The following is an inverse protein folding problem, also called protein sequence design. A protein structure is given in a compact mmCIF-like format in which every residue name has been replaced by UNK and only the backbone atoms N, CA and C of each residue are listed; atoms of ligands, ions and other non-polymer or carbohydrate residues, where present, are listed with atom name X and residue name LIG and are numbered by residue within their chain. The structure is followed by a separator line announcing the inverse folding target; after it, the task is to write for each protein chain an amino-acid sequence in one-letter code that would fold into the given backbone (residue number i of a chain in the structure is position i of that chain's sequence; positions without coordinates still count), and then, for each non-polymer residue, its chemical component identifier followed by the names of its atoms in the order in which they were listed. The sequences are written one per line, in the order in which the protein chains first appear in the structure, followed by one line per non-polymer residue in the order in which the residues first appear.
data_IF_146556990357
#
_entry.id   IF_146556990357
#
_cell.length_a   1.000
_cell.length_b   1.000
_cell.length_c   1.000
_cell.angle_alpha   90.00
_cell.angle_beta   90.00
_cell.angle_gamma   90.00
#
_symmetry.space_group_name_H-M   'P 1'
#
loop_
_entity.id
_entity.type
_entity.pdbx_description
1 polymer ?
#
# COMPACT_ATOMS: atom_id res chain seq x y z
N UNK A 1 -22.80 -36.52 -8.86
CA UNK A 1 -21.68 -35.73 -7.45
C UNK A 1 -22.15 -34.31 -7.76
N UNK A 2 -23.40 -33.69 -7.20
CA UNK A 2 -23.99 -32.01 -7.22
C UNK A 2 -23.44 -31.72 -5.79
N UNK A 3 -22.14 -32.01 -5.27
CA UNK A 3 -21.91 -31.45 -4.25
C UNK A 3 -20.60 -30.17 -3.93
N UNK A 4 -20.08 -30.12 -5.19
CA UNK A 4 -18.80 -29.10 -5.72
C UNK A 4 -18.81 -28.69 -7.10
N UNK A 5 -19.34 -27.39 -7.09
CA UNK A 5 -18.82 -26.53 -8.08
C UNK A 5 -17.79 -25.65 -7.78
N UNK A 6 -16.82 -25.45 -9.14
CA UNK A 6 -15.74 -24.76 -8.89
C UNK A 6 -16.03 -23.38 -10.20
N UNK A 7 -15.70 -22.50 -10.43
CA UNK A 7 -15.60 -21.44 -11.02
C UNK A 7 -14.35 -20.80 -11.33
N UNK A 8 -13.50 -21.07 -12.69
CA UNK A 8 -12.40 -20.15 -12.61
C UNK A 8 -12.48 -19.13 -13.86
N UNK A 9 -12.33 -18.09 -13.89
CA UNK A 9 -12.35 -17.14 -14.86
C UNK A 9 -10.91 -16.10 -14.68
N UNK A 10 -10.26 -16.12 -16.23
CA UNK A 10 -9.22 -15.29 -16.72
C UNK A 10 -9.58 -13.75 -17.07
N UNK A 11 -9.30 -12.67 -16.77
CA UNK A 11 -9.34 -11.43 -17.89
C UNK A 11 -8.10 -10.75 -18.07
N UNK A 12 -8.19 -9.90 -19.05
CA UNK A 12 -7.16 -9.10 -19.66
C UNK A 12 -8.19 -8.13 -20.16
N UNK A 13 -7.60 -6.84 -19.16
CA UNK A 13 -9.05 -5.41 -19.40
C UNK A 13 -8.06 -4.31 -19.78
N UNK A 14 -8.06 -3.68 -20.69
CA UNK A 14 -6.86 -2.41 -21.15
C UNK A 14 -7.94 -1.37 -21.30
N UNK A 15 -7.84 -0.44 -20.18
CA UNK A 15 -8.20 0.51 -20.30
C UNK A 15 -7.15 2.25 -20.96
N UNK A 16 -7.89 2.81 -21.81
CA UNK A 16 -7.51 4.21 -22.33
C UNK A 16 -8.00 5.45 -22.17
N UNK A 17 -7.48 6.20 -22.33
CA UNK A 17 -7.92 7.33 -22.23
C UNK A 17 -8.21 7.66 -20.89
N UNK A 18 -7.40 7.41 -20.00
CA UNK A 18 -7.58 7.66 -18.62
C UNK A 18 -7.01 9.50 -17.77
N UNK A 19 -8.12 9.82 -17.49
CA UNK A 19 -8.08 11.04 -16.70
C UNK A 19 -6.98 11.17 -16.06
N UNK A 20 -5.94 11.73 -16.28
CA UNK A 20 -4.86 11.83 -15.05
C UNK A 20 -4.92 13.53 -14.52
N UNK A 21 -3.94 14.14 -13.57
CA UNK A 21 -3.33 15.30 -13.67
C UNK A 21 -2.16 15.72 -14.34
N UNK A 22 -1.83 16.49 -15.37
CA UNK A 22 -0.43 16.81 -15.59
C UNK A 22 0.15 17.76 -15.30
N UNK A 23 1.13 17.85 -14.59
CA UNK A 23 2.03 19.47 -14.36
C UNK A 23 2.33 20.16 -15.51
N UNK A 24 1.73 21.02 -15.93
CA UNK A 24 1.90 21.80 -17.38
C UNK A 24 2.93 23.29 -17.40
N UNK A 25 3.57 23.77 -18.10
CA UNK A 25 4.17 24.53 -18.07
C UNK A 25 3.68 25.82 -17.28
N UNK A 26 4.11 26.64 -16.44
CA UNK A 26 2.81 27.96 -16.13
C UNK A 26 2.53 28.87 -16.94
N UNK A 27 1.77 28.84 -17.96
CA UNK A 27 1.33 30.09 -18.53
C UNK A 27 1.08 31.52 -17.53
N UNK A 28 1.19 32.69 -18.04
CA UNK A 28 0.45 33.79 -17.47
C UNK A 28 -1.01 33.50 -17.12
N UNK A 29 -0.87 33.62 -15.72
CA UNK A 29 -2.73 33.45 -15.60
C UNK A 29 -3.35 32.27 -15.07
N UNK A 30 -2.49 31.17 -14.93
CA UNK A 30 -3.22 29.73 -15.09
C UNK A 30 -1.88 29.09 -13.31
N UNK A 31 -1.87 29.68 -12.51
CA UNK A 31 -1.11 29.08 -11.58
C UNK A 31 -2.28 29.10 -10.18
N UNK A 32 -1.90 27.64 -9.86
CA UNK A 32 -2.03 27.29 -8.33
C UNK A 32 -1.46 27.94 -7.22
N UNK A 33 -2.16 27.44 -5.91
CA UNK A 33 -1.48 28.56 -4.80
C UNK A 33 -0.16 27.89 -4.27
N UNK A 34 0.49 26.85 -4.86
CA UNK A 34 1.60 26.60 -5.04
C UNK A 34 2.48 26.80 -6.22
N UNK A 35 2.63 27.69 -7.25
CA UNK A 35 3.12 28.18 -8.27
C UNK A 35 3.01 27.05 -9.28
N UNK A 36 2.67 26.25 -9.57
CA UNK A 36 2.27 25.25 -10.70
C UNK A 36 1.04 25.59 -11.06
N UNK A 37 0.85 24.75 -12.61
CA UNK A 37 -0.10 24.64 -13.10
C UNK A 37 -0.40 23.13 -13.32
N UNK A 38 -1.55 22.75 -13.36
CA UNK A 38 -2.01 21.09 -13.37
C UNK A 38 -3.34 21.22 -14.46
N UNK A 39 -3.78 20.17 -15.53
CA UNK A 39 -4.41 19.93 -16.05
C UNK A 39 -4.91 18.68 -16.03
N UNK A 40 -6.46 18.95 -16.40
CA UNK A 40 -6.79 17.23 -16.05
C UNK A 40 -6.80 16.66 -17.99
N UNK A 41 -6.23 15.71 -18.17
CA UNK A 41 -6.38 15.34 -19.65
C UNK A 41 -6.19 13.66 -19.72
N UNK A 42 -6.56 13.37 -21.07
CA UNK A 42 -6.66 11.78 -21.12
C UNK A 42 -5.40 11.26 -21.57
N UNK A 43 -4.39 11.11 -21.29
CA UNK A 43 -3.10 11.06 -21.47
C UNK A 43 -2.48 9.08 -20.76
N UNK A 44 -3.15 8.42 -20.14
CA UNK A 44 -2.79 7.53 -19.44
C UNK A 44 -3.52 5.82 -20.34
N UNK A 45 -3.27 5.00 -20.48
CA UNK A 45 -3.77 3.46 -20.45
C UNK A 45 -3.01 2.82 -19.76
N UNK A 46 -3.80 1.92 -18.98
CA UNK A 46 -3.76 0.66 -17.79
C UNK A 46 -4.35 -0.54 -18.31
N UNK A 47 -3.72 -1.42 -17.95
CA UNK A 47 -4.16 -3.08 -17.89
C UNK A 47 -4.28 -3.38 -16.73
N UNK A 48 -5.13 -4.14 -16.27
CA UNK A 48 -5.59 -5.15 -15.35
C UNK A 48 -5.62 -6.25 -16.27
N UNK A 49 -4.66 -7.19 -15.70
CA UNK A 49 -4.83 -8.71 -15.97
C UNK A 49 -4.88 -9.59 -14.38
N UNK A 50 -6.10 -10.52 -14.36
CA UNK A 50 -5.70 -11.56 -13.54
C UNK A 50 -6.39 -12.71 -13.43
N UNK A 51 -7.11 -13.66 -12.14
CA UNK A 51 -7.49 -14.84 -12.27
C UNK A 51 -8.30 -14.76 -11.04
N UNK A 52 -9.95 -15.05 -10.99
CA UNK A 52 -10.70 -15.28 -10.02
C UNK A 52 -10.73 -17.19 -10.04
N UNK A 53 -11.46 -17.49 -8.62
CA UNK A 53 -11.79 -18.84 -8.81
C UNK A 53 -12.91 -18.46 -7.55
N UNK A 54 -13.95 -19.31 -7.64
CA UNK A 54 -15.04 -19.66 -6.55
C UNK A 54 -14.94 -20.96 -6.55
N UNK A 55 -14.55 -21.30 -5.01
CA UNK A 55 -15.27 -23.48 -4.83
C UNK A 55 -16.34 -22.84 -3.86
N UNK A 56 -17.70 -23.54 -4.07
CA UNK A 56 -19.08 -24.13 -3.36
C UNK A 56 -18.54 -25.34 -3.13
N UNK A 57 -18.99 -25.90 -2.27
CA UNK A 57 -18.63 -27.14 -1.50
C UNK A 57 -19.93 -27.52 -0.81
N UNK A 58 -20.91 -28.57 -0.82
CA UNK A 58 -21.74 -29.13 0.23
C UNK A 58 -21.03 -30.42 1.13
N UNK A 59 -19.96 -30.08 1.99
CA UNK A 59 -19.66 -30.86 2.76
C UNK A 59 -20.37 -32.30 3.17
N UNK A 60 -21.35 -31.91 4.24
CA UNK A 60 -22.31 -32.79 4.95
C UNK A 60 -23.50 -32.19 4.59
N UNK A 61 -24.37 -33.21 4.34
CA UNK A 61 -26.31 -33.47 3.81
C UNK A 61 -26.78 -34.50 4.21
N UNK A 62 -27.22 -34.14 5.48
CA UNK A 62 -27.92 -35.63 5.93
C UNK A 62 -29.13 -34.92 6.99
N UNK A 63 -29.86 -36.00 7.49
CA UNK A 63 -31.17 -35.68 8.16
C UNK A 63 -31.15 -34.78 9.12
N UNK A 64 -29.96 -34.57 9.87
CA UNK A 64 -29.76 -34.07 10.65
C UNK A 64 -28.79 -32.54 10.90
N UNK A 65 -28.24 -32.74 9.77
CA UNK A 65 -26.94 -31.89 9.46
C UNK A 65 -26.75 -31.35 8.05
N UNK A 66 -26.39 -29.93 7.81
CA UNK A 66 -26.17 -29.36 6.68
C UNK A 66 -24.40 -28.67 6.77
N UNK A 67 -24.02 -28.69 6.09
CA UNK A 67 -22.80 -28.17 5.88
C UNK A 67 -22.55 -27.81 4.70
N UNK A 68 -22.11 -26.45 4.79
CA UNK A 68 -21.43 -25.74 3.04
C UNK A 68 -20.45 -24.47 3.11
N UNK A 69 -19.96 -24.59 2.47
CA UNK A 69 -18.58 -23.64 2.41
C UNK A 69 -18.53 -23.16 1.23
N UNK A 70 -18.30 -22.06 0.70
CA UNK A 70 -17.69 -21.05 -0.26
C UNK A 70 -16.91 -20.19 0.05
N UNK A 71 -15.51 -20.76 -1.09
CA UNK A 71 -14.30 -19.95 -1.31
C UNK A 71 -14.33 -19.17 -2.41
N UNK A 72 -13.51 -17.93 -1.81
CA UNK A 72 -13.38 -17.34 -3.21
C UNK A 72 -11.86 -16.73 -3.10
N UNK A 73 -11.26 -16.75 -4.29
CA UNK A 73 -10.07 -15.39 -4.22
C UNK A 73 -9.75 -14.97 -5.71
N UNK A 74 -8.94 -14.00 -5.77
CA UNK A 74 -8.43 -13.11 -6.73
C UNK A 74 -7.12 -12.57 -6.64
N UNK A 75 -6.54 -12.50 -7.65
CA UNK A 75 -5.46 -11.73 -8.05
C UNK A 75 -5.31 -11.01 -9.18
N UNK A 76 -5.27 -9.47 -8.90
CA UNK A 76 -5.35 -8.98 -10.19
C UNK A 76 -3.58 -8.30 -10.21
N UNK A 77 -3.40 -8.17 -11.51
CA UNK A 77 -1.65 -7.11 -11.65
C UNK A 77 -2.26 -5.92 -12.64
N UNK A 78 -1.84 -5.39 -12.35
CA UNK A 78 -2.29 -3.65 -12.41
C UNK A 78 -0.88 -2.96 -12.98
N UNK A 79 -1.14 -2.68 -14.47
CA UNK A 79 0.23 -2.12 -15.45
C UNK A 79 -0.11 -1.07 -16.07
N UNK A 80 0.60 -0.36 -16.06
CA UNK A 80 0.46 1.34 -16.66
C UNK A 80 1.32 1.22 -17.77
N UNK A 81 0.59 1.14 -19.23
CA UNK A 81 0.90 0.67 -20.35
C UNK A 81 1.50 2.10 -20.84
N UNK A 82 0.90 3.24 -20.95
CA UNK A 82 1.06 4.28 -21.66
C UNK A 82 1.28 5.71 -20.98
N UNK A 83 1.87 6.43 -20.98
CA UNK A 83 1.56 7.61 -20.26
C UNK A 83 1.72 8.96 -21.70
N UNK A 84 1.17 10.43 -21.53
CA UNK A 84 1.50 11.32 -22.27
C UNK A 84 2.83 11.63 -22.59
N UNK A 85 3.24 11.80 -23.89
CA UNK A 85 4.28 12.33 -24.78
C UNK A 85 4.94 11.45 -24.86
N UNK A 86 6.84 11.75 -24.81
CA UNK A 86 7.82 10.87 -24.56
C UNK A 86 7.99 10.02 -23.09
N UNK A 87 7.35 10.59 -22.05
CA UNK A 87 7.34 10.70 -20.28
C UNK A 87 7.44 8.91 -19.43
N UNK A 88 8.20 8.37 -19.87
CA UNK A 88 8.29 7.02 -18.57
C UNK A 88 7.86 6.99 -17.44
N UNK A 89 7.57 8.19 -16.69
CA UNK A 89 7.18 8.16 -15.66
C UNK A 89 6.77 9.72 -15.33
N UNK A 90 5.67 9.91 -14.15
CA UNK A 90 5.30 10.93 -13.92
C UNK A 90 4.90 11.00 -12.33
N UNK A 91 5.44 11.56 -11.58
CA UNK A 91 5.71 11.61 -10.04
C UNK A 91 4.41 12.59 -9.14
N UNK A 92 3.84 12.19 -8.85
CA UNK A 92 2.59 12.87 -8.03
C UNK A 92 2.68 12.50 -6.06
N UNK A 93 3.19 13.39 -5.73
CA UNK A 93 3.81 13.31 -4.23
C UNK A 93 4.55 12.14 -4.35
N UNK A 94 3.59 11.25 -3.23
CA UNK A 94 4.97 9.89 -2.55
C UNK A 94 4.35 8.55 -3.83
N UNK A 95 3.41 8.87 -4.79
CA UNK A 95 2.99 8.59 -5.75
C UNK A 95 3.86 8.15 -7.34
N UNK A 96 4.11 7.77 -8.40
CA UNK A 96 4.93 7.39 -9.38
C UNK A 96 3.91 6.52 -9.96
N UNK A 97 3.69 7.41 -11.29
CA UNK A 97 3.04 6.32 -12.31
C UNK A 97 4.04 6.50 -13.28
N UNK A 98 4.93 5.35 -13.69
CA UNK A 98 5.92 4.67 -14.52
C UNK A 98 5.42 3.50 -15.14
N UNK A 99 5.67 3.75 -16.56
CA UNK A 99 5.38 2.65 -17.27
C UNK A 99 6.31 1.11 -17.05
N UNK A 100 5.06 0.01 -17.55
CA UNK A 100 5.70 -0.84 -16.78
C UNK A 100 5.49 -1.31 -15.01
N UNK A 101 4.63 -0.54 -14.67
CA UNK A 101 4.69 -0.45 -13.02
C UNK A 101 3.29 -0.64 -12.73
N UNK A 102 2.55 -0.33 -11.52
CA UNK A 102 1.37 -0.77 -10.81
C UNK A 102 0.93 0.72 -11.27
N UNK A 103 -0.26 1.50 -11.42
CA UNK A 103 -0.39 2.60 -11.05
C UNK A 103 -0.41 3.04 -9.71
N UNK A 104 0.17 4.19 -9.56
CA UNK A 104 0.45 4.88 -8.24
C UNK A 104 0.91 4.15 -7.20
N UNK A 105 1.97 3.17 -7.73
CA UNK A 105 3.40 2.71 -7.00
C UNK A 105 3.89 3.95 -5.81
N UNK A 106 4.22 3.37 -4.44
CA UNK A 106 4.82 4.08 -4.01
C UNK A 106 6.56 4.78 -4.04
N UNK A 107 7.13 5.93 -4.35
CA UNK A 107 7.99 5.98 -4.45
C UNK A 107 8.70 7.18 -3.60
N UNK A 108 9.94 6.71 -3.06
CA UNK A 108 10.43 7.30 -1.85
C UNK A 108 11.55 6.72 -1.54
N UNK A 109 12.34 7.07 -0.47
CA UNK A 109 13.57 6.73 0.04
C UNK A 109 13.60 5.22 0.46
N UNK A 110 14.53 4.28 0.04
CA UNK A 110 14.69 2.82 1.32
C UNK A 110 15.27 3.00 2.42
N UNK A 111 14.30 3.71 4.12
CA UNK A 111 14.89 3.58 4.89
C UNK A 111 15.76 2.47 5.66
N UNK A 112 16.88 2.72 5.90
CA UNK A 112 17.97 1.97 6.47
C UNK A 112 18.18 1.41 8.02
N UNK A 113 17.25 2.29 8.39
CA UNK A 113 17.36 2.53 10.36
C UNK A 113 17.45 3.60 10.52
N UNK A 114 18.26 3.74 11.66
CA UNK A 114 18.88 5.00 12.81
C UNK A 114 20.09 4.79 12.64
N UNK A 115 21.15 5.95 12.60
CA UNK A 115 23.03 6.04 12.63
C UNK A 115 22.85 6.32 14.15
N UNK A 116 23.50 4.88 15.29
CA UNK A 116 24.21 5.07 16.10
C UNK A 116 24.62 6.14 16.41
N UNK A 117 25.43 6.49 15.78
CA UNK A 117 26.33 7.39 16.38
C UNK A 117 25.71 9.01 16.54
N UNK A 118 24.48 9.05 15.50
CA UNK A 118 24.26 10.49 15.38
C UNK A 118 22.90 10.67 15.98
N UNK A 119 21.72 9.68 15.86
CA UNK A 119 20.29 9.17 15.67
C UNK A 119 19.64 9.91 15.08
N UNK A 120 20.06 10.34 13.50
CA UNK A 120 20.04 10.43 12.20
C UNK A 120 19.42 9.04 11.55
N UNK A 121 17.76 9.56 10.68
CA UNK A 121 17.97 8.35 9.73
C UNK A 121 18.55 7.77 8.82
N UNK A 122 19.32 6.73 8.17
CA UNK A 122 19.47 6.35 7.65
C UNK A 122 19.10 5.76 6.17
N UNK A 123 19.52 5.88 4.68
CA UNK A 123 18.62 6.02 3.99
C UNK A 123 19.77 4.66 2.74
N UNK A 124 19.40 3.83 2.21
CA UNK A 124 20.24 2.90 0.97
C UNK A 124 20.08 3.88 -0.42
N UNK A 125 21.37 3.65 -0.55
CA UNK A 125 21.93 4.13 -1.98
C UNK A 125 21.68 2.72 -2.21
N UNK A 126 20.57 2.55 -3.77
CA UNK A 126 20.32 1.21 -4.27
C UNK A 126 21.17 1.90 -5.99
N UNK A 127 22.35 1.31 -5.69
CA UNK A 127 23.30 1.12 -7.66
C UNK A 127 22.88 0.15 -8.52
N UNK A 128 22.75 0.64 -9.25
CA UNK A 128 22.21 -0.36 -10.65
C UNK A 128 23.10 -1.24 -10.90
N UNK A 129 24.40 -1.47 -10.20
CA UNK A 129 25.18 -2.85 -10.53
C UNK A 129 24.72 -3.70 -9.03
N UNK A 130 23.24 -3.40 -8.23
CA UNK A 130 22.85 -4.08 -6.55
C UNK A 130 23.41 -3.64 -5.69
N UNK A 131 24.45 -2.65 -6.09
CA UNK A 131 25.22 -2.05 -4.65
C UNK A 131 24.05 -1.34 -3.74
N UNK A 132 24.13 -1.69 -2.22
CA UNK A 132 23.22 -1.35 -1.07
C UNK A 132 24.43 -0.52 -0.33
N UNK A 133 24.95 0.79 -0.28
CA UNK A 133 24.99 1.30 0.72
C UNK A 133 24.56 2.59 1.35
N UNK A 134 25.00 2.80 2.60
CA UNK A 134 23.73 3.82 3.47
C UNK A 134 24.24 5.24 3.65
N UNK A 135 23.61 6.33 4.02
CA UNK A 135 23.79 7.58 3.80
C UNK A 135 22.54 8.32 4.89
N UNK A 136 22.96 9.16 5.81
CA UNK A 136 22.26 9.91 6.67
C UNK A 136 21.52 11.24 5.69
N UNK A 137 22.18 11.07 4.64
CA UNK A 137 22.28 12.48 3.49
C UNK A 137 20.96 11.85 2.53
N UNK A 138 19.69 12.30 2.23
CA UNK A 138 18.50 11.74 1.60
C UNK A 138 19.07 12.47 -0.06
N UNK A 139 19.71 13.46 -0.06
CA UNK A 139 20.23 14.25 -1.23
C UNK A 139 20.85 13.27 -1.81
N UNK A 140 21.97 11.64 -1.27
CA UNK A 140 23.04 11.05 -1.61
C UNK A 140 22.22 10.23 -2.45
N UNK A 141 21.02 9.78 -1.24
CA UNK A 141 20.46 8.39 -1.84
C UNK A 141 19.00 8.80 -2.78
N UNK A 142 18.81 7.63 -3.22
CA UNK A 142 18.04 7.46 -4.69
C UNK A 142 16.28 6.85 -4.21
N UNK A 143 15.13 7.58 -4.59
CA UNK A 143 14.22 7.17 -4.76
C UNK A 143 13.97 6.12 -5.45
N UNK A 144 13.30 4.96 -4.82
CA UNK A 144 13.11 3.49 -5.25
C UNK A 144 11.16 2.98 -5.58
N UNK A 145 10.58 2.86 -6.11
CA UNK A 145 9.49 1.98 -5.61
C UNK A 145 9.37 0.74 -4.27
N UNK A 146 8.76 1.93 -3.59
CA UNK A 146 8.86 0.69 -2.13
C UNK A 146 7.24 0.13 -2.08
N UNK A 147 6.76 -0.14 -2.45
CA UNK A 147 5.65 -0.97 -2.57
C UNK A 147 4.06 -0.12 -3.35
N UNK A 148 3.29 -0.96 -3.76
CA UNK A 148 1.71 -0.66 -4.31
C UNK A 148 0.78 -0.67 -3.25
N UNK A 149 -0.46 0.19 -3.63
CA UNK A 149 -1.62 0.07 -2.57
C UNK A 149 -2.59 -0.83 -3.06
N UNK A 150 -2.08 -1.75 -4.09
CA UNK A 150 -2.79 -3.03 -4.73
C UNK A 150 -2.27 -4.23 -4.13
N UNK A 151 -3.80 -4.68 -3.48
CA UNK A 151 -3.47 -6.28 -2.81
C UNK A 151 -2.92 -7.53 -4.23
N UNK A 152 -2.16 -8.26 -3.76
CA UNK A 152 -1.67 -9.42 -4.15
C UNK A 152 -2.95 -10.52 -4.56
N UNK A 153 -3.38 -10.73 -3.45
CA UNK A 153 -4.99 -11.58 -3.25
C UNK A 153 -5.33 -11.01 -2.27
N UNK A 154 -6.86 -11.07 -2.64
CA UNK A 154 -8.14 -10.65 -1.85
C UNK A 154 -8.74 -12.03 -1.92
N UNK A 155 -10.01 -11.83 -0.87
CA UNK A 155 -11.11 -13.28 -0.88
C UNK A 155 -11.38 -13.59 0.31
N UNK A 156 -12.06 -14.63 0.38
CA UNK A 156 -13.29 -14.65 1.20
C UNK A 156 -13.77 -16.01 1.56
N UNK A 157 -14.04 -16.05 3.01
CA UNK A 157 -14.81 -17.60 3.14
C UNK A 157 -15.58 -17.73 3.74
N UNK A 158 -16.71 -18.48 3.40
CA UNK A 158 -18.33 -18.48 3.75
C UNK A 158 -18.42 -20.00 4.84
N UNK A 159 -18.68 -19.61 5.35
CA UNK A 159 -18.96 -21.34 5.95
C UNK A 159 -21.05 -21.18 6.84
N UNK A 160 -21.68 -21.90 6.09
CA UNK A 160 -22.69 -22.13 6.62
C UNK A 160 -22.74 -23.78 7.48
N UNK A 161 -23.10 -24.11 8.55
CA UNK A 161 -23.22 -24.95 9.09
C UNK A 161 -24.79 -25.32 9.87
N UNK A 162 -25.84 -26.10 9.79
CA UNK A 162 -26.86 -26.40 10.43
C UNK A 162 -26.95 -27.81 11.13
N UNK A 163 -27.09 -27.62 12.44
CA UNK A 163 -27.62 -28.76 12.87
C UNK A 163 -29.00 -29.01 13.82
N UNK A 164 -30.04 -29.60 13.43
CA UNK A 164 -31.11 -29.80 13.80
C UNK A 164 -32.20 -28.10 13.56
N UNK A 165 -31.98 -27.51 14.72
CA UNK A 165 -32.78 -26.27 14.91
C UNK A 165 -32.02 -25.17 15.06
N UNK A 166 -30.38 -25.74 15.39
CA UNK A 166 -29.07 -24.34 15.36
C UNK A 166 -28.79 -24.05 13.97
N UNK A 167 -28.70 -22.62 13.45
CA UNK A 167 -27.66 -22.51 12.57
C UNK A 167 -26.36 -21.88 12.87
N UNK A 168 -25.47 -21.08 12.16
CA UNK A 168 -24.40 -20.90 12.29
C UNK A 168 -24.00 -20.72 10.64
N UNK A 169 -23.55 -19.29 10.36
CA UNK A 169 -22.99 -18.83 9.35
C UNK A 169 -22.28 -17.52 9.82
N UNK A 170 -21.15 -17.90 9.12
CA UNK A 170 -19.83 -16.85 9.44
C UNK A 170 -19.22 -16.48 7.94
N UNK A 171 -18.96 -15.19 7.90
CA UNK A 171 -17.89 -15.07 6.62
C UNK A 171 -16.79 -14.34 7.03
N UNK A 172 -15.73 -15.18 6.61
CA UNK A 172 -14.45 -14.30 6.80
C UNK A 172 -13.79 -13.45 5.66
N UNK A 173 -13.45 -12.44 5.58
CA UNK A 173 -12.32 -11.48 4.17
C UNK A 173 -11.04 -11.33 4.58
N UNK A 174 -10.00 -11.80 3.61
CA UNK A 174 -8.69 -11.46 3.62
C UNK A 174 -8.74 -10.38 2.70
N UNK A 175 -7.74 -9.73 2.93
CA UNK A 175 -6.66 -8.70 1.99
C UNK A 175 -4.96 -9.33 2.28
N UNK A 176 -4.15 -9.37 0.94
CA UNK A 176 -2.89 -10.07 1.45
C UNK A 176 -1.77 -8.62 0.05
N UNK A 177 -0.84 -8.52 0.55
CA UNK A 177 0.18 -7.92 0.00
C UNK A 177 0.30 -6.57 -0.31
N UNK A 178 -0.82 -5.74 0.04
CA UNK A 178 -1.35 -4.47 -0.39
C UNK A 178 -0.14 -3.49 0.62
N UNK A 179 -0.22 -2.28 -0.11
CA UNK A 179 0.47 -1.26 1.21
C UNK A 179 0.02 -0.39 1.10
N UNK A 180 0.26 0.49 2.64
CA UNK A 180 -0.42 1.93 2.88
C UNK A 180 0.69 3.21 3.09
N UNK A 181 0.84 4.25 2.96
CA UNK A 181 1.84 5.17 3.97
C UNK A 181 1.24 6.06 4.95
N UNK A 182 1.30 5.99 5.90
CA UNK A 182 1.20 6.59 7.26
C UNK A 182 1.58 7.82 7.43
N UNK A 183 0.61 8.82 6.85
CA UNK A 183 0.92 10.15 6.37
C UNK A 183 0.70 10.79 7.96
N UNK A 184 -0.36 10.41 8.70
CA UNK A 184 -0.60 10.84 9.88
C UNK A 184 0.71 10.65 11.65
N UNK A 185 1.33 9.54 11.42
CA UNK A 185 2.23 8.94 11.82
C UNK A 185 3.32 10.16 11.52
N UNK A 186 3.59 10.11 10.27
CA UNK A 186 5.13 10.57 9.90
C UNK A 186 4.50 12.25 9.78
N UNK A 187 3.54 12.69 10.00
CA UNK A 187 3.28 14.30 10.44
C UNK A 187 3.44 14.33 11.82
N UNK A 188 2.76 13.95 12.94
CA UNK A 188 2.61 13.86 14.25
C UNK A 188 4.12 13.60 14.37
N UNK A 189 5.26 12.83 14.05
CA UNK A 189 6.22 12.27 14.53
C UNK A 189 7.65 13.09 14.37
N UNK A 190 7.09 14.63 13.86
CA UNK A 190 8.32 15.28 13.33
C UNK A 190 9.03 16.09 13.98
N UNK A 191 8.86 16.19 15.05
CA UNK A 191 9.77 16.88 16.35
C UNK A 191 9.19 18.39 16.56
N UNK A 192 7.84 18.71 16.00
CA UNK A 192 7.43 19.89 16.29
C UNK A 192 7.66 20.99 14.90
N UNK A 193 8.04 20.30 14.06
CA UNK A 193 8.93 21.11 12.99
C UNK A 193 7.26 21.73 11.89
N UNK A 194 6.24 20.91 11.67
CA UNK A 194 5.35 21.69 11.31
C UNK A 194 4.36 22.36 12.44
N UNK A 195 3.49 23.79 12.15
CA UNK A 195 2.66 24.01 13.51
C UNK A 195 1.40 22.76 13.78
N UNK A 196 1.11 21.75 13.65
CA UNK A 196 0.84 20.84 14.11
C UNK A 196 1.05 20.59 15.57
N UNK A 197 0.17 20.75 16.55
CA UNK A 197 0.23 20.58 17.88
C UNK A 197 -0.56 19.45 17.70
N UNK A 198 0.01 18.50 17.89
CA UNK A 198 -0.66 17.19 18.19
C UNK A 198 0.06 16.03 18.93
N UNK A 199 -0.45 14.98 19.30
CA UNK A 199 0.00 14.23 20.25
C UNK A 199 0.94 13.08 19.31
N UNK A 200 2.06 12.40 19.73
CA UNK A 200 2.26 11.19 18.79
C UNK A 200 1.57 10.18 19.19
N UNK A 201 1.10 9.39 18.20
CA UNK A 201 0.99 8.37 18.03
C UNK A 201 1.56 6.91 19.40
N UNK A 202 0.16 6.22 20.60
CA UNK A 202 0.68 5.64 21.43
C UNK A 202 1.66 4.68 21.34
N UNK A 203 1.94 4.08 20.13
CA UNK A 203 2.63 3.21 19.44
C UNK A 203 4.05 3.72 19.01
N UNK A 204 4.52 5.09 18.97
CA UNK A 204 5.46 5.87 18.86
C UNK A 204 6.07 5.99 20.32
N UNK A 205 7.10 5.22 20.60
CA UNK A 205 7.75 5.56 21.87
C UNK A 205 8.10 6.38 22.29
N UNK A 206 8.63 6.91 22.99
CA UNK A 206 10.12 7.78 23.39
C UNK A 206 11.18 7.19 23.45
N UNK A 207 10.71 5.81 24.62
CA UNK A 207 11.68 5.07 25.11
C UNK A 207 12.95 4.55 23.45
N UNK A 208 11.72 4.17 23.10
CA UNK A 208 12.01 3.78 21.35
C UNK A 208 13.42 4.52 20.68
N UNK A 209 13.42 6.12 20.88
CA UNK A 209 14.34 7.14 20.62
C UNK A 209 15.71 6.99 20.78
N UNK A 210 16.35 7.36 19.53
CA UNK A 210 17.97 7.51 20.31
C UNK A 210 18.01 8.87 21.25
N UNK A 211 19.11 8.65 21.71
CA UNK A 211 19.46 9.40 23.25
C UNK A 211 20.64 9.83 23.06
N UNK A 212 21.81 8.92 22.66
CA UNK A 212 23.22 9.24 22.91
C UNK A 212 23.95 8.40 21.97
N UNK A 213 25.74 8.82 21.28
CA UNK A 213 25.90 7.81 20.50
C UNK A 213 26.57 6.06 21.04
N UNK A 214 25.86 5.58 19.93
CA UNK A 214 25.99 3.91 20.35
C UNK A 214 24.67 3.39 20.97
N UNK A 215 23.79 4.18 20.22
CA UNK A 215 22.31 3.51 21.15
C UNK A 215 21.94 2.67 19.91
N UNK A 216 21.43 1.51 19.68
CA UNK A 216 20.58 0.71 18.76
C UNK A 216 19.47 0.87 18.96
N UNK A 217 18.84 2.40 18.53
CA UNK A 217 17.43 2.71 19.05
C UNK A 217 16.76 2.36 17.36
N UNK A 218 15.06 2.30 17.91
CA UNK A 218 14.54 1.92 16.83
C UNK A 218 13.85 3.06 15.99
N UNK A 219 13.79 4.26 16.57
CA UNK A 219 13.42 5.42 15.92
C UNK A 219 14.55 6.35 16.69
N UNK A 220 14.61 7.38 15.64
CA UNK A 220 15.65 8.61 15.47
C UNK A 220 15.28 9.26 16.55
N UNK A 221 16.48 10.29 16.44
CA UNK A 221 16.56 11.43 17.26
C UNK A 221 15.05 11.77 17.45
N UNK A 222 14.50 12.49 18.40
CA UNK A 222 13.16 13.08 18.38
C UNK A 222 13.64 14.45 19.22
N UNK A 223 13.77 15.25 18.10
CA UNK A 223 13.91 16.68 18.70
C UNK A 223 13.63 17.77 17.48
N UNK A 224 13.50 19.00 18.39
CA UNK A 224 13.04 20.12 17.49
C UNK A 224 13.68 20.62 16.45
N UNK A 225 13.14 20.85 15.12
CA UNK A 225 13.46 20.77 13.88
C UNK A 225 13.96 19.73 13.52
N UNK A 226 13.40 18.72 13.42
CA UNK A 226 14.13 17.02 12.91
C UNK A 226 12.90 16.84 12.05
N UNK A 227 13.38 16.69 11.05
CA UNK A 227 12.13 16.69 9.82
C UNK A 227 11.86 15.06 9.27
N UNK A 228 11.03 14.25 9.53
CA UNK A 228 10.51 13.19 9.19
C UNK A 228 10.59 13.05 7.61
N UNK A 229 11.76 12.47 6.94
CA UNK A 229 12.04 11.99 5.82
C UNK A 229 10.89 11.27 5.33
N UNK A 230 10.11 11.41 3.68
CA UNK A 230 9.09 10.42 3.35
C UNK A 230 9.74 9.46 2.62
N UNK A 231 9.84 8.34 3.14
CA UNK A 231 10.69 6.85 3.18
C UNK A 231 10.15 5.62 3.43
N UNK A 232 10.05 4.54 2.91
CA UNK A 232 9.61 3.27 3.33
C UNK A 232 9.35 3.07 5.14
N UNK A 233 10.11 3.46 5.60
CA UNK A 233 9.68 3.39 7.28
C UNK A 233 8.40 4.25 7.70
N UNK A 234 7.39 4.63 6.73
CA UNK A 234 6.27 4.72 6.59
C UNK A 234 5.02 4.11 6.10
N UNK A 235 5.61 3.15 5.52
CA UNK A 235 4.60 1.72 5.02
C UNK A 235 4.40 1.40 5.60
N UNK A 236 3.25 0.48 5.62
CA UNK A 236 2.65 -0.31 6.30
C UNK A 236 1.89 -1.53 5.86
N UNK A 237 1.91 -2.91 5.80
CA UNK A 237 1.25 -3.96 5.48
C UNK A 237 -0.02 -3.28 5.19
N UNK A 238 -1.24 -4.03 4.40
CA UNK A 238 -2.98 -3.70 4.55
C UNK A 238 -3.58 -4.84 4.89
N UNK A 239 -2.35 -6.40 4.85
CA UNK A 239 -2.71 -7.47 5.06
C UNK A 239 -3.47 -7.09 6.29
N UNK A 240 -4.68 -8.22 5.76
CA UNK A 240 -5.92 -7.97 7.18
C UNK A 240 -6.80 -9.92 6.67
N UNK A 241 -7.06 -10.28 8.08
CA UNK A 241 -8.22 -11.13 7.60
C UNK A 241 -9.49 -10.36 8.95
N UNK A 242 -10.28 -10.39 8.44
CA UNK A 242 -11.90 -9.59 8.87
C UNK A 242 -12.80 -10.89 9.26
N UNK A 243 -13.23 -10.96 10.44
CA UNK A 243 -14.67 -11.63 10.55
C UNK A 243 -15.73 -10.69 9.89
N UNK A 244 -16.20 -10.81 9.08
CA UNK A 244 -17.47 -9.44 8.15
C UNK A 244 -18.64 -9.63 8.80
N UNK A 245 -18.83 -11.34 9.34
CA UNK A 245 -20.28 -11.42 9.76
C UNK A 245 -20.19 -13.11 10.32
N UNK A 246 -21.33 -12.65 11.65
CA UNK A 246 -21.34 -13.96 12.68
C UNK A 246 -22.69 -13.92 12.93
N UNK A 247 -23.97 -14.80 12.67
CA UNK A 247 -25.01 -15.21 12.82
C UNK A 247 -25.32 -16.77 13.68
N UNK A 248 -25.65 -16.76 14.47
CA UNK A 248 -26.00 -18.19 15.09
C UNK A 248 -27.72 -17.67 15.26
N UNK A 249 -28.32 -18.98 14.62
CA UNK A 249 -29.66 -18.89 15.31
C UNK A 249 -30.30 -20.45 15.27
#
# INVERSE_FOLDING_TARGET
WNRLSITAEWYNRDTKDLLMSKNISAVPGVINSSGGATMLMNIGSMRNRGVEFEIKSTNIQNKDWYWSTSLNFGHNKNTLLKLDGEQNEMIDGIAVHRIGEAYQSFYAYEYAGVDPETGSEMFYINGEDGSRETTIHSNEANKVIIGSPDPKLTGGLTNFVSWKFIDLNFTLTYSLGGHAYDAATWLQSNGGTYNYVGNVPAYYKIEDTWKQPGDNAKLPLFAYGNKNTVSSRWMMPTDHLRLKNLTIG
#
